data_IF_166137000087
#
_entry.id   IF_166137000087
#
_cell.length_a   1.000
_cell.length_b   1.000
_cell.length_c   1.000
_cell.angle_alpha   90.00
_cell.angle_beta   90.00
_cell.angle_gamma   90.00
#
_symmetry.space_group_name_H-M   'P 1'
#
loop_
_entity.id
_entity.type
_entity.pdbx_description
1 polymer ?
#
# COMPACT_ATOMS: atom_id res chain seq x y z
N UNK A 1 -33.99 -29.89 -21.60
CA UNK A 1 -32.79 -29.72 -21.06
C UNK A 1 -33.51 -28.15 -20.92
N UNK A 2 -33.62 -27.77 -19.68
CA UNK A 2 -33.94 -26.23 -19.82
C UNK A 2 -33.35 -24.98 -20.22
N UNK A 3 -33.36 -23.87 -20.25
CA UNK A 3 -32.52 -23.03 -21.01
C UNK A 3 -31.49 -22.85 -19.96
N UNK A 4 -31.76 -22.89 -18.86
CA UNK A 4 -31.37 -22.49 -18.01
C UNK A 4 -29.91 -23.23 -17.26
N UNK A 5 -30.13 -24.59 -17.60
CA UNK A 5 -29.18 -25.60 -17.66
C UNK A 5 -28.00 -25.57 -19.11
N UNK A 6 -28.89 -24.86 -20.24
CA UNK A 6 -27.81 -24.59 -21.19
C UNK A 6 -27.28 -23.03 -21.17
N UNK A 7 -27.47 -22.27 -20.59
CA UNK A 7 -27.02 -21.00 -20.11
C UNK A 7 -25.45 -21.43 -18.79
N UNK A 8 -26.13 -22.00 -18.02
CA UNK A 8 -25.09 -22.79 -17.07
C UNK A 8 -24.28 -23.49 -17.69
N UNK A 9 -24.30 -23.88 -18.63
CA UNK A 9 -23.06 -24.94 -19.38
C UNK A 9 -21.91 -24.01 -19.98
N UNK A 10 -21.97 -22.66 -20.26
CA UNK A 10 -21.27 -21.90 -20.81
C UNK A 10 -20.20 -21.15 -19.15
N UNK A 11 -20.63 -21.34 -18.11
CA UNK A 11 -19.78 -20.84 -17.16
C UNK A 11 -19.02 -22.11 -16.99
N UNK A 12 -18.19 -22.10 -16.99
CA UNK A 12 -17.05 -22.78 -16.69
C UNK A 12 -16.04 -22.42 -15.20
N UNK A 13 -15.68 -23.51 -13.90
CA UNK A 13 -15.28 -22.96 -13.12
C UNK A 13 -13.70 -22.48 -13.26
N UNK A 14 -13.06 -23.47 -14.44
CA UNK A 14 -11.91 -22.84 -14.51
C UNK A 14 -11.70 -21.75 -15.29
N UNK A 15 -12.72 -20.81 -15.88
CA UNK A 15 -12.87 -19.56 -16.23
C UNK A 15 -12.24 -18.55 -14.77
N UNK A 16 -13.08 -18.69 -13.70
CA UNK A 16 -13.00 -18.58 -12.83
C UNK A 16 -11.55 -18.10 -11.96
N UNK A 17 -10.67 -19.02 -12.53
CA UNK A 17 -9.00 -18.99 -12.26
C UNK A 17 -8.03 -18.46 -13.22
N UNK A 18 -8.95 -18.33 -14.26
CA UNK A 18 -8.61 -17.53 -15.52
C UNK A 18 -8.85 -16.14 -15.42
N UNK A 19 -9.62 -15.82 -14.70
CA UNK A 19 -10.07 -14.68 -14.51
C UNK A 19 -9.83 -13.71 -13.61
N UNK A 20 -9.32 -14.73 -12.42
CA UNK A 20 -8.40 -13.90 -11.23
C UNK A 20 -6.92 -13.71 -11.66
N UNK A 21 -6.29 -14.85 -12.59
CA UNK A 21 -5.20 -14.83 -13.10
C UNK A 21 -5.07 -13.63 -13.79
N UNK A 22 -4.65 -12.08 -12.39
CA UNK A 22 -3.85 -10.95 -13.39
C UNK A 22 -2.40 -11.33 -14.06
N UNK A 23 -2.20 -11.38 -15.00
CA UNK A 23 -1.10 -11.42 -15.25
C UNK A 23 0.14 -10.52 -15.01
N UNK A 24 1.30 -10.74 -14.75
CA UNK A 24 2.44 -9.75 -14.18
C UNK A 24 2.54 -8.52 -15.17
N UNK A 25 2.44 -7.32 -14.32
CA UNK A 25 2.53 -5.94 -15.22
C UNK A 25 3.45 -5.18 -14.98
N UNK A 26 4.70 -5.72 -15.53
CA UNK A 26 6.44 -4.58 -15.13
C UNK A 26 5.76 -3.49 -15.12
N UNK A 27 5.59 -3.03 -15.78
CA UNK A 27 5.20 -1.57 -15.97
C UNK A 27 4.81 -0.47 -14.39
N UNK A 28 3.41 -1.74 -14.34
CA UNK A 28 2.98 -1.40 -13.05
C UNK A 28 3.52 -1.76 -11.62
N UNK A 29 4.49 -2.78 -11.88
CA UNK A 29 5.52 -2.72 -11.05
C UNK A 29 6.64 -1.76 -10.67
N UNK A 30 7.24 -1.09 -11.77
CA UNK A 30 8.52 -0.57 -11.45
C UNK A 30 7.52 0.78 -11.34
N UNK A 31 6.37 1.39 -11.45
CA UNK A 31 5.75 2.71 -11.50
C UNK A 31 5.59 3.12 -10.03
N UNK A 32 5.58 1.44 -9.28
CA UNK A 32 5.01 1.24 -7.96
C UNK A 32 6.38 1.54 -6.63
N UNK A 33 7.17 1.00 -7.59
CA UNK A 33 8.97 1.13 -7.01
C UNK A 33 9.65 2.67 -7.33
N UNK A 34 9.42 3.19 -8.22
CA UNK A 34 9.76 4.25 -8.71
C UNK A 34 8.75 5.58 -8.07
N UNK A 35 7.95 5.29 -7.86
CA UNK A 35 7.05 6.02 -6.60
C UNK A 35 7.38 6.04 -5.33
N UNK A 36 8.10 5.00 -4.99
CA UNK A 36 8.65 4.75 -3.54
C UNK A 36 9.87 5.36 -3.02
N UNK A 37 11.03 4.99 -4.46
CA UNK A 37 12.09 6.21 -4.25
C UNK A 37 11.73 7.31 -4.33
N UNK A 38 10.82 8.49 -4.88
CA UNK A 38 10.98 9.52 -4.80
C UNK A 38 10.27 9.72 -3.44
N UNK A 39 9.79 9.10 -2.60
CA UNK A 39 8.63 9.64 -1.81
C UNK A 39 10.44 9.35 -0.23
N UNK A 40 11.10 8.28 -0.97
CA UNK A 40 12.62 8.03 0.29
C UNK A 40 13.58 9.06 0.09
N UNK A 41 13.58 10.18 -1.33
CA UNK A 41 14.18 10.91 -1.57
C UNK A 41 13.66 12.66 -0.65
N UNK A 42 12.50 12.89 -1.24
CA UNK A 42 11.71 13.45 -0.23
C UNK A 42 11.67 13.11 1.39
N UNK A 43 11.57 12.05 1.85
CA UNK A 43 12.00 11.81 3.40
C UNK A 43 13.39 11.71 3.22
N UNK A 44 14.32 11.36 2.93
CA UNK A 44 15.54 11.83 3.33
C UNK A 44 15.63 13.37 3.10
N UNK A 45 15.59 14.31 2.11
CA UNK A 45 15.62 15.57 2.62
C UNK A 45 15.25 16.18 3.82
N UNK A 46 13.87 15.88 3.82
CA UNK A 46 13.12 16.45 5.41
C UNK A 46 14.02 16.01 6.40
N UNK A 47 14.19 17.10 7.25
CA UNK A 47 14.59 17.35 8.85
C UNK A 47 13.46 16.58 9.77
N UNK A 48 12.33 16.15 9.29
CA UNK A 48 11.24 15.60 10.04
C UNK A 48 11.52 14.04 10.77
N UNK A 49 11.18 14.04 11.75
CA UNK A 49 11.80 12.04 12.38
C UNK A 49 10.61 11.37 11.33
N UNK A 50 11.53 10.33 10.87
CA UNK A 50 10.43 9.50 9.63
C UNK A 50 9.75 8.71 10.69
N UNK A 51 8.32 9.04 10.15
CA UNK A 51 7.13 8.57 11.18
C UNK A 51 6.87 7.06 10.16
N UNK A 52 6.31 6.28 10.71
CA UNK A 52 6.16 4.64 10.37
C UNK A 52 7.15 3.79 9.55
N UNK A 53 7.01 3.02 8.61
CA UNK A 53 7.33 2.08 7.68
C UNK A 53 8.27 2.97 6.70
N UNK A 54 9.44 3.03 6.66
CA UNK A 54 10.16 3.70 5.84
C UNK A 54 11.31 3.03 5.49
N UNK A 55 11.90 3.20 3.92
CA UNK A 55 12.61 2.50 3.75
C UNK A 55 14.49 3.07 3.63
N UNK A 56 14.55 4.03 4.52
CA UNK A 56 15.71 4.19 4.98
C UNK A 56 15.52 4.27 7.01
N UNK A 57 16.78 4.16 7.15
CA UNK A 57 16.92 4.08 8.36
C UNK A 57 18.40 5.05 8.80
N UNK A 58 18.01 5.99 9.36
CA UNK A 58 19.64 6.87 9.23
C UNK A 58 20.74 6.67 10.36
N UNK A 59 21.67 6.60 10.74
CA UNK A 59 22.25 6.44 11.82
C UNK A 59 23.69 7.31 11.74
N UNK A 60 24.38 8.02 12.81
CA UNK A 60 25.44 9.10 12.66
C UNK A 60 25.62 9.20 10.86
N UNK A 61 26.74 9.29 10.16
CA UNK A 61 26.99 9.04 8.64
C UNK A 61 26.38 8.01 7.41
N UNK A 62 25.43 7.60 8.07
CA UNK A 62 25.29 6.16 6.99
C UNK A 62 23.35 5.87 6.89
N UNK A 63 23.00 5.69 6.10
CA UNK A 63 21.58 5.32 5.53
C UNK A 63 21.80 3.90 5.28
N UNK A 64 20.91 2.78 6.15
CA UNK A 64 20.37 1.49 5.75
C UNK A 64 19.17 1.82 4.65
N UNK A 65 19.46 1.15 3.66
CA UNK A 65 18.32 1.43 2.30
C UNK A 65 17.75 -0.65 2.40
N UNK A 66 16.25 0.02 2.80
CA UNK A 66 15.28 -0.76 2.92
C UNK A 66 14.69 -0.96 1.79
N UNK A 67 14.50 -1.25 0.73
CA UNK A 67 13.38 -0.53 -0.33
C UNK A 67 12.79 -2.07 -0.12
N UNK A 68 11.17 -1.74 0.09
CA UNK A 68 9.85 -2.85 -0.15
C UNK A 68 9.13 -3.06 -1.54
N UNK A 69 8.67 -3.80 -1.48
CA UNK A 69 7.21 -3.46 -2.83
C UNK A 69 6.41 -4.69 -2.55
N UNK A 70 5.09 -4.15 -2.09
CA UNK A 70 4.01 -5.13 -1.66
C UNK A 70 4.10 -5.25 -0.28
N UNK A 71 5.14 -4.51 0.22
CA UNK A 71 5.56 -4.91 1.90
C UNK A 71 6.32 -5.73 2.42
N UNK A 72 7.36 -6.83 1.07
CA UNK A 72 8.22 -7.67 0.87
C UNK A 72 9.40 -6.56 0.62
N UNK A 73 10.11 -7.30 1.39
CA UNK A 73 11.87 -6.31 1.29
C UNK A 73 12.58 -7.03 -0.29
N UNK A 74 12.88 -5.67 -0.97
CA UNK A 74 13.41 -6.19 -1.91
C UNK A 74 15.01 -6.35 -1.85
N UNK A 75 15.70 -7.69 -2.40
CA UNK A 75 17.12 -7.94 -2.20
C UNK A 75 17.71 -7.01 -2.95
N UNK A 76 18.37 -6.27 -2.44
CA UNK A 76 19.87 -5.48 -3.16
C UNK A 76 20.89 -5.91 -2.87
N UNK A 77 21.41 -7.04 -2.59
CA UNK A 77 22.42 -7.32 -2.29
C UNK A 77 22.49 -7.33 -0.71
N UNK A 78 23.79 -7.45 -0.63
CA UNK A 78 24.18 -8.28 0.92
C UNK A 78 24.77 -6.75 1.72
N UNK A 79 24.95 -5.08 1.12
CA UNK A 79 25.34 -4.24 1.84
C UNK A 79 24.65 -3.37 1.44
N UNK A 80 23.40 -2.90 2.75
CA UNK A 80 22.14 -2.10 2.04
C UNK A 80 22.79 -1.01 2.98
N UNK A 81 23.90 -0.54 3.40
CA UNK A 81 24.44 0.64 3.90
C UNK A 81 25.35 1.30 3.11
N UNK A 82 24.43 2.94 3.11
CA UNK A 82 25.60 3.40 1.95
C UNK A 82 25.81 4.80 2.59
N UNK A 83 26.70 5.66 2.86
CA UNK A 83 26.81 7.01 3.28
C UNK A 83 25.85 8.03 2.43
N UNK A 84 25.76 8.95 3.93
CA UNK A 84 24.82 9.83 3.69
C UNK A 84 24.70 10.79 2.39
N UNK A 85 25.56 11.15 2.06
CA UNK A 85 26.59 11.58 0.93
C UNK A 85 26.43 11.13 -0.61
N UNK A 86 26.46 9.85 -0.18
CA UNK A 86 26.29 8.96 -1.07
C UNK A 86 24.82 8.57 -1.81
N UNK A 87 23.71 8.61 -0.83
CA UNK A 87 22.85 8.05 -0.89
C UNK A 87 21.61 8.70 -1.75
N UNK A 88 21.45 10.09 -2.65
CA UNK A 88 21.22 10.36 -3.35
C UNK A 88 21.51 9.37 -4.68
N UNK A 89 22.49 9.39 -4.97
CA UNK A 89 23.11 8.77 -6.02
C UNK A 89 22.78 7.53 -6.15
N UNK A 90 22.68 6.53 -5.02
CA UNK A 90 22.34 5.27 -5.04
C UNK A 90 21.05 5.23 -5.22
N UNK A 91 20.17 6.03 -4.90
CA UNK A 91 18.78 6.35 -5.19
C UNK A 91 18.41 6.24 -6.74
N UNK A 92 19.63 7.09 -7.29
CA UNK A 92 18.99 6.95 -8.62
C UNK A 92 19.79 6.30 -9.91
N UNK A 93 20.82 5.08 -9.35
CA UNK A 93 21.12 4.16 -9.57
C UNK A 93 20.13 2.77 -9.25
N UNK A 94 19.45 2.75 -8.19
CA UNK A 94 18.10 1.97 -7.74
C UNK A 94 17.08 1.93 -8.95
N UNK A 95 17.03 3.41 -8.82
CA UNK A 95 15.60 3.47 -9.87
C UNK A 95 16.38 3.25 -11.24
N UNK A 96 17.07 3.35 -12.05
CA UNK A 96 18.11 2.86 -13.23
C UNK A 96 17.74 1.24 -13.56
N UNK A 97 18.20 0.64 -12.52
CA UNK A 97 18.09 -0.55 -12.41
C UNK A 97 16.80 -1.43 -12.42
N UNK A 98 15.89 -0.56 -11.72
CA UNK A 98 14.47 -0.78 -11.66
C UNK A 98 13.58 -0.95 -12.89
N UNK A 99 14.10 0.97 -13.59
CA UNK A 99 13.55 0.76 -15.33
C UNK A 99 13.91 0.18 -16.18
N UNK A 100 15.55 -0.85 -15.81
CA UNK A 100 15.77 -1.69 -16.68
C UNK A 100 15.53 -3.10 -16.51
N UNK A 101 14.48 -3.43 -15.70
CA UNK A 101 13.93 -4.80 -15.41
C UNK A 101 14.87 -5.50 -14.36
N UNK A 102 15.65 -5.05 -13.42
CA UNK A 102 16.49 -6.08 -12.89
C UNK A 102 15.99 -6.68 -11.80
N UNK A 103 14.95 -5.79 -11.59
CA UNK A 103 14.08 -6.72 -10.22
C UNK A 103 12.94 -7.26 -10.75
N UNK A 104 12.23 -7.67 -11.94
CA UNK A 104 11.00 -8.55 -12.43
C UNK A 104 10.72 -9.45 -11.84
N UNK A 105 11.97 -10.13 -11.74
CA UNK A 105 12.12 -11.82 -11.01
C UNK A 105 11.44 -11.75 -9.73
N UNK A 106 11.81 -10.46 -8.70
CA UNK A 106 11.37 -10.12 -8.11
C UNK A 106 9.69 -10.23 -7.21
N UNK A 107 9.33 -9.02 -8.16
CA UNK A 107 8.28 -8.62 -8.55
C UNK A 107 7.28 -9.70 -8.99
N UNK A 108 7.46 -10.38 -9.64
CA UNK A 108 6.77 -11.53 -10.33
C UNK A 108 6.50 -12.45 -9.09
N UNK A 109 7.89 -13.11 -8.60
CA UNK A 109 7.37 -14.03 -6.90
C UNK A 109 6.96 -13.31 -6.54
N UNK A 110 6.95 -12.16 -6.02
CA UNK A 110 6.01 -11.16 -5.48
C UNK A 110 4.61 -10.95 -5.27
N UNK A 111 4.46 -11.22 -6.91
CA UNK A 111 2.98 -10.58 -7.33
C UNK A 111 2.05 -12.27 -7.16
N UNK A 112 3.21 -13.07 -7.65
CA UNK A 112 2.38 -14.94 -7.33
C UNK A 112 2.12 -15.02 -5.46
N UNK A 113 3.43 -14.50 -4.88
CA UNK A 113 2.93 -14.97 -3.40
C UNK A 113 1.71 -14.10 -2.89
N UNK A 114 1.59 -13.13 -3.31
CA UNK A 114 0.35 -12.29 -3.10
C UNK A 114 -1.22 -13.11 -3.14
N UNK A 115 -1.05 -14.43 -3.67
CA UNK A 115 -2.68 -14.91 -4.04
C UNK A 115 -2.31 -15.90 -2.79
N UNK A 116 -1.46 -16.26 -2.35
CA UNK A 116 -1.70 -16.47 -0.92
C UNK A 116 -2.55 -16.68 0.63
N UNK A 117 -2.60 -15.43 0.66
CA UNK A 117 -3.34 -14.47 1.62
C UNK A 117 -4.56 -13.72 1.45
N UNK A 118 -5.24 -13.65 0.24
CA UNK A 118 -6.58 -13.15 -0.31
C UNK A 118 -7.23 -14.62 0.01
N UNK A 119 -7.09 -15.72 -0.09
CA UNK A 119 -8.24 -16.82 0.24
C UNK A 119 -8.20 -16.82 1.63
N UNK A 120 -7.05 -16.41 2.18
CA UNK A 120 -7.46 -16.88 4.38
C UNK A 120 -8.10 -15.69 5.01
N UNK A 121 -8.35 -14.59 3.94
CA UNK A 121 -9.26 -13.14 4.72
C UNK A 121 -10.76 -13.77 4.26
N UNK A 122 -11.15 -14.41 3.27
CA UNK A 122 -12.69 -14.53 3.66
C UNK A 122 -12.95 -16.04 4.15
N UNK A 123 -12.09 -16.75 4.85
CA UNK A 123 -12.46 -18.03 5.38
C UNK A 123 -12.93 -17.72 6.17
N UNK A 124 -12.23 -16.72 7.51
CA UNK A 124 -11.96 -16.21 8.97
C UNK A 124 -13.22 -15.42 8.46
N UNK A 125 -14.26 -15.38 7.75
CA UNK A 125 -15.55 -14.90 7.97
C UNK A 125 -16.31 -15.72 8.62
N UNK A 126 -15.64 -16.75 9.27
CA UNK A 126 -16.76 -17.76 10.53
C UNK A 126 -16.08 -17.45 11.64
N UNK A 127 -16.67 -16.48 12.29
CA UNK A 127 -17.46 -16.00 13.60
C UNK A 127 -17.49 -14.77 13.81
N UNK A 128 -18.60 -14.77 14.09
CA UNK A 128 -18.83 -12.88 14.49
C UNK A 128 -18.27 -12.39 15.61
N UNK A 129 -17.78 -11.32 15.20
CA UNK A 129 -16.75 -11.20 15.87
C UNK A 129 -17.77 -10.14 16.91
N UNK A 130 -18.41 -10.31 17.98
CA UNK A 130 -19.09 -9.49 18.66
C UNK A 130 -18.69 -8.23 18.61
N UNK A 131 -19.35 -7.59 17.79
CA UNK A 131 -19.18 -5.90 17.18
C UNK A 131 -19.93 -5.75 19.23
N UNK A 132 -18.62 -4.92 20.01
CA UNK A 132 -19.11 -3.96 21.00
C UNK A 132 -19.64 -3.07 20.52
N UNK A 133 -20.99 -3.22 20.32
CA UNK A 133 -22.24 -2.18 20.09
C UNK A 133 -21.97 -0.74 20.23
N UNK A 134 -20.69 0.05 20.42
CA UNK A 134 -20.66 1.09 20.83
C UNK A 134 -22.33 1.92 20.45
N UNK A 135 -22.72 1.84 22.15
CA UNK A 135 -24.17 2.07 22.35
C UNK A 135 -24.37 3.57 21.40
N UNK A 136 -25.87 3.10 21.00
CA UNK A 136 -25.90 4.08 19.94
C UNK A 136 -25.65 6.21 20.62
N UNK A 137 -24.24 6.86 20.14
CA UNK A 137 -25.08 8.19 20.47
C UNK A 137 -25.97 8.63 20.51
N UNK A 138 -26.35 9.03 22.08
CA UNK A 138 -27.31 9.75 22.83
C UNK A 138 -27.81 11.12 21.60
N UNK A 139 -29.09 11.29 21.67
CA UNK A 139 -29.76 12.33 20.75
C UNK A 139 -28.89 13.68 20.75
N UNK A 140 -28.63 13.89 22.24
CA UNK A 140 -27.96 15.35 23.16
C UNK A 140 -26.52 14.98 22.45
N UNK A 141 -25.81 14.14 22.39
CA UNK A 141 -24.56 14.04 21.59
C UNK A 141 -24.37 14.82 20.37
N UNK A 142 -25.32 14.20 19.36
CA UNK A 142 -25.62 14.54 18.43
C UNK A 142 -26.18 16.03 17.90
N UNK A 143 -26.57 16.44 18.85
CA UNK A 143 -27.41 17.88 19.01
C UNK A 143 -25.91 18.61 19.09
N UNK A 144 -25.20 18.78 20.40
CA UNK A 144 -24.16 19.06 20.83
C UNK A 144 -23.17 19.17 19.62
N UNK A 145 -22.89 17.51 19.18
CA UNK A 145 -21.95 17.83 17.85
C UNK A 145 -22.39 18.71 16.74
N UNK A 146 -23.91 18.73 16.41
CA UNK A 146 -24.57 19.80 15.47
C UNK A 146 -24.38 21.27 15.53
N UNK A 147 -24.73 21.52 16.91
CA UNK A 147 -24.12 22.95 17.47
C UNK A 147 -22.50 22.97 17.27
N UNK A 148 -21.96 22.53 17.31
CA UNK A 148 -20.46 23.07 17.78
C UNK A 148 -20.13 23.05 16.15
N UNK A 149 -20.56 22.35 15.47
CA UNK A 149 -20.02 22.35 13.76
C UNK A 149 -21.02 23.76 13.03
N UNK A 150 -22.17 24.71 13.55
CA UNK A 150 -22.27 25.53 13.42
C UNK A 150 -22.10 26.78 13.68
N UNK A 151 -21.42 26.58 15.07
CA UNK A 151 -20.64 27.03 15.97
C UNK A 151 -19.33 27.63 15.13
N UNK A 152 -18.59 26.80 14.64
CA UNK A 152 -17.28 26.84 13.62
C UNK A 152 -17.48 27.18 12.54
N UNK A 153 -18.58 26.69 11.81
CA UNK A 153 -19.08 27.47 10.53
C UNK A 153 -19.12 28.71 10.38
N UNK A 154 -20.13 29.11 11.66
CA UNK A 154 -20.52 30.91 11.65
C UNK A 154 -19.26 31.69 12.16
N UNK A 155 -18.57 31.09 12.54
CA UNK A 155 -17.16 31.54 12.58
C UNK A 155 -16.11 31.85 11.58
N UNK A 156 -15.97 30.84 11.15
CA UNK A 156 -15.51 30.92 9.33
C UNK A 156 -16.12 31.76 8.53
N UNK A 157 -17.23 31.51 8.82
CA UNK A 157 -17.45 32.77 7.69
C UNK A 157 -18.12 34.35 8.60
N UNK A 158 -17.68 34.51 9.80
CA UNK A 158 -17.47 36.29 10.45
C UNK A 158 -16.26 36.62 10.09
N UNK A 159 -15.56 35.38 9.94
CA UNK A 159 -13.81 35.67 10.06
C UNK A 159 -13.07 35.96 9.01
N UNK A 160 -14.21 36.15 7.41
CA UNK A 160 -14.39 36.55 5.89
C UNK A 160 -14.80 37.52 5.53
N UNK A 161 -15.41 38.19 6.39
CA UNK A 161 -15.83 39.59 6.10
C UNK A 161 -15.13 40.69 6.81
#
# INVERSE_FOLDING_TARGET
MSLLDDLKAFFTPDADEDFEHRPYDPAKAHAAVIKGVQSTRERFDSTEPLKGRSWIKRSNSSVEFRPTYKGEALDVGERRRVKADKFPAALDTFEKAVKAGLFDDQFERIDSMGKSTSYMRSEVAGDPVAKKSRAPRSQAAIDAARATRARNKAAKLAGQA
#
